data_IF_948532046453
#
_entry.id   IF_948532046453
#
_cell.length_a   1.000
_cell.length_b   1.000
_cell.length_c   1.000
_cell.angle_alpha   90.00
_cell.angle_beta   90.00
_cell.angle_gamma   90.00
#
_symmetry.space_group_name_H-M   'P 1'
#
loop_
_entity.id
_entity.type
_entity.pdbx_description
1 polymer ?
#
# COMPACT_ATOMS: atom_id res chain seq x y z
N UNK A 1 56.72 12.59 -21.43
CA UNK A 1 56.23 12.05 -19.78
C UNK A 1 54.63 12.75 -19.78
N UNK A 2 54.02 12.21 -20.19
CA UNK A 2 52.54 12.43 -20.02
C UNK A 2 51.78 12.31 -18.49
N UNK A 3 51.87 13.43 -17.36
CA UNK A 3 50.97 13.12 -15.89
C UNK A 3 49.43 12.86 -16.24
N UNK A 4 49.03 11.80 -16.30
CA UNK A 4 47.52 11.16 -16.42
C UNK A 4 46.99 11.99 -15.32
N UNK A 5 45.99 13.13 -15.39
CA UNK A 5 45.15 13.47 -14.24
C UNK A 5 44.50 12.48 -14.27
N UNK A 6 44.03 11.63 -13.43
CA UNK A 6 42.72 11.15 -12.89
C UNK A 6 42.26 11.86 -12.05
N UNK A 7 40.89 12.36 -13.41
CA UNK A 7 39.86 12.98 -12.69
C UNK A 7 38.85 12.23 -11.73
N UNK A 8 39.08 11.68 -10.61
CA UNK A 8 38.10 11.35 -9.77
C UNK A 8 36.46 11.89 -10.09
N UNK A 9 35.82 11.52 -10.96
CA UNK A 9 34.19 11.89 -10.62
C UNK A 9 34.07 11.46 -9.30
N UNK A 10 33.42 12.08 -8.18
CA UNK A 10 32.71 11.44 -6.69
C UNK A 10 31.26 11.82 -7.29
N UNK A 11 30.82 10.52 -8.05
CA UNK A 11 29.09 10.62 -8.29
C UNK A 11 28.65 10.80 -6.89
N UNK A 12 28.33 11.91 -6.41
CA UNK A 12 27.32 12.04 -4.55
C UNK A 12 25.83 11.75 -5.84
N UNK A 13 25.19 10.51 -4.72
CA UNK A 13 24.27 9.98 -4.94
C UNK A 13 23.49 11.22 -4.14
N UNK A 14 22.63 12.59 -4.34
CA UNK A 14 22.08 12.80 -3.59
C UNK A 14 21.27 11.77 -3.21
N UNK A 15 20.89 10.90 -2.50
CA UNK A 15 19.61 10.69 -1.88
C UNK A 15 18.47 11.17 -1.37
N UNK A 16 17.39 11.30 -2.12
CA UNK A 16 16.13 11.43 -1.94
C UNK A 16 15.98 12.08 0.08
N UNK A 17 16.19 13.21 0.12
CA UNK A 17 15.92 13.62 1.57
C UNK A 17 14.21 12.82 2.22
N UNK A 18 14.25 11.91 2.86
CA UNK A 18 13.07 11.84 3.22
C UNK A 18 12.13 12.62 3.72
N UNK A 19 11.12 12.98 3.40
CA UNK A 19 10.24 14.17 3.75
C UNK A 19 9.75 13.72 4.98
N UNK A 20 10.10 13.96 6.22
CA UNK A 20 9.67 13.55 7.19
C UNK A 20 7.85 14.23 7.35
N UNK A 21 7.06 13.79 7.17
CA UNK A 21 5.23 13.66 7.34
C UNK A 21 5.91 14.59 8.33
N UNK A 22 4.85 16.03 8.33
CA UNK A 22 4.66 16.41 9.45
C UNK A 22 3.61 15.60 10.26
N UNK A 23 4.37 14.99 11.69
CA UNK A 23 3.76 14.41 12.30
C UNK A 23 2.36 15.05 12.95
N UNK A 24 1.29 15.50 12.25
CA UNK A 24 -0.36 15.49 12.93
C UNK A 24 0.12 15.15 14.75
N UNK A 25 0.03 16.32 15.30
CA UNK A 25 -0.25 16.48 16.79
C UNK A 25 -1.42 15.54 16.72
N UNK A 26 -1.67 14.59 17.26
CA UNK A 26 -2.93 14.22 17.60
C UNK A 26 -3.36 14.96 19.10
N UNK A 27 -3.61 16.49 18.57
CA UNK A 27 -4.52 16.85 20.46
C UNK A 27 -5.47 15.99 20.38
N UNK A 28 -5.30 16.29 21.88
CA UNK A 28 -6.24 15.49 22.79
C UNK A 28 -7.55 14.58 22.21
N UNK A 29 -7.81 13.60 21.79
CA UNK A 29 -8.31 12.29 21.54
C UNK A 29 -9.85 12.52 22.95
N UNK A 30 -11.06 13.19 22.34
CA UNK A 30 -12.12 12.23 22.92
C UNK A 30 -12.53 11.26 21.98
N UNK A 31 -12.19 9.75 22.78
CA UNK A 31 -12.45 8.74 21.67
C UNK A 31 -14.18 9.13 21.28
N UNK A 32 -13.46 9.30 20.11
CA UNK A 32 -14.68 9.77 19.15
C UNK A 32 -14.68 7.61 18.62
N UNK A 33 -15.70 7.01 18.54
CA UNK A 33 -16.23 5.77 18.65
C UNK A 33 -15.82 6.47 16.95
N UNK A 34 -14.80 5.55 16.33
CA UNK A 34 -14.49 5.74 15.21
C UNK A 34 -16.08 5.18 14.63
N UNK A 35 -16.61 5.95 13.75
CA UNK A 35 -17.78 4.89 13.37
C UNK A 35 -17.06 3.37 12.61
N UNK A 36 -17.92 2.36 12.65
CA UNK A 36 -17.42 1.15 12.43
C UNK A 36 -17.35 1.43 10.97
N UNK A 37 -16.56 0.75 10.34
CA UNK A 37 -15.82 0.65 8.63
C UNK A 37 -16.80 -0.02 7.48
N UNK A 38 -18.19 0.79 7.58
CA UNK A 38 -18.88 -0.46 6.60
C UNK A 38 -18.56 -0.31 5.52
N UNK A 39 -17.83 -1.27 5.54
CA UNK A 39 -17.59 -1.94 4.03
C UNK A 39 -17.95 -3.59 3.27
N UNK A 40 -17.87 -4.23 2.38
CA UNK A 40 -18.62 -5.38 1.79
C UNK A 40 -17.41 -5.80 2.04
N UNK A 41 -16.60 -6.25 2.97
CA UNK A 41 -16.35 -7.43 3.05
C UNK A 41 -15.95 -8.71 2.28
N UNK A 42 -17.11 -9.42 2.25
CA UNK A 42 -17.68 -10.13 1.17
C UNK A 42 -16.97 -10.06 -0.51
N UNK A 43 -16.75 -8.75 -1.15
CA UNK A 43 -15.82 -8.93 -1.97
C UNK A 43 -14.52 -8.43 -2.23
N UNK A 44 -13.19 -8.37 -2.82
CA UNK A 44 -12.07 -7.63 -2.61
C UNK A 44 -12.03 -6.64 -3.10
N UNK A 45 -12.74 -5.54 -3.93
CA UNK A 45 -13.18 -4.50 -4.17
C UNK A 45 -13.90 -3.78 -2.69
N UNK A 46 -14.06 -4.77 -1.70
CA UNK A 46 -15.00 -3.83 -0.48
C UNK A 46 -13.78 -3.96 0.08
N UNK A 47 -12.83 -5.38 0.60
CA UNK A 47 -12.29 -4.60 1.42
C UNK A 47 -10.60 -3.53 0.86
N UNK A 48 -10.36 -3.79 -0.38
CA UNK A 48 -9.71 -2.63 -0.56
C UNK A 48 -9.90 -1.57 -0.72
N UNK A 49 -11.44 -0.76 -0.77
CA UNK A 49 -12.11 0.31 0.40
C UNK A 49 -12.11 0.54 1.26
N UNK A 50 -12.26 -0.44 2.24
CA UNK A 50 -11.93 -0.86 3.63
C UNK A 50 -10.39 -0.42 4.00
N UNK A 51 -9.49 -0.45 3.32
CA UNK A 51 -8.33 -0.54 3.21
C UNK A 51 -7.63 1.53 3.41
N UNK A 52 -8.96 1.71 1.98
CA UNK A 52 -8.17 2.79 1.79
C UNK A 52 -9.05 3.90 2.69
N UNK A 53 -9.95 3.63 3.28
CA UNK A 53 -10.61 4.41 4.04
C UNK A 53 -9.38 4.43 5.37
N UNK A 54 -8.81 3.27 6.12
CA UNK A 54 -8.31 3.50 7.40
C UNK A 54 -6.81 3.81 6.98
N UNK A 55 -6.32 3.66 5.83
CA UNK A 55 -5.13 4.15 5.15
C UNK A 55 -3.77 3.08 5.49
N UNK A 56 -4.45 1.47 5.79
CA UNK A 56 -3.56 0.34 6.07
C UNK A 56 -3.94 -0.50 5.50
N UNK A 57 -2.62 -1.47 4.81
CA UNK A 57 -3.14 -2.65 4.63
C UNK A 57 -3.58 -3.73 4.96
N UNK A 58 -4.63 -4.84 5.14
CA UNK A 58 -5.07 -5.81 6.13
C UNK A 58 -6.11 -6.42 5.64
N UNK A 59 -6.37 -7.62 6.48
CA UNK A 59 -7.14 -8.77 6.02
C UNK A 59 -9.03 -7.97 7.15
N UNK A 60 -9.41 -7.91 6.54
CA UNK A 60 -10.88 -7.52 7.15
C UNK A 60 -12.09 -8.43 7.68
N UNK A 61 -11.74 -9.63 6.58
CA UNK A 61 -12.20 -10.70 7.30
C UNK A 61 -13.30 -11.17 6.11
N UNK A 62 -14.18 -12.12 6.57
CA UNK A 62 -14.94 -12.48 5.70
C UNK A 62 -14.71 -13.88 4.39
N UNK A 63 -13.65 -13.85 4.05
CA UNK A 63 -13.14 -14.66 3.10
C UNK A 63 -12.57 -16.08 3.80
N UNK A 64 -13.00 -17.34 3.66
CA UNK A 64 -12.97 -18.55 3.40
C UNK A 64 -11.79 -19.03 2.67
N UNK A 65 -11.54 -18.48 1.91
CA UNK A 65 -10.35 -18.72 0.81
C UNK A 65 -8.83 -18.02 1.21
N UNK A 66 -8.06 -18.00 0.34
CA UNK A 66 -6.58 -16.68 0.30
C UNK A 66 -6.88 -15.47 -0.37
N UNK A 67 -6.66 -15.07 0.62
CA UNK A 67 -6.70 -13.50 0.33
C UNK A 67 -4.91 -12.90 0.65
N UNK A 68 -5.24 -12.14 -0.26
CA UNK A 68 -3.86 -11.14 -0.55
C UNK A 68 -4.14 -9.61 -0.26
N UNK A 69 -3.40 -8.94 0.66
CA UNK A 69 -3.85 -7.44 0.52
C UNK A 69 -2.31 -6.36 -0.02
N UNK A 70 -2.32 -5.54 -0.45
CA UNK A 70 -1.13 -4.73 -0.95
C UNK A 70 -1.33 -3.50 -0.90
N UNK A 71 -0.77 -2.32 -1.23
CA UNK A 71 -0.41 -1.07 -1.34
C UNK A 71 0.61 -0.58 -2.16
N UNK A 72 0.53 0.70 -2.83
CA UNK A 72 1.34 1.17 -3.51
C UNK A 72 1.05 2.63 -4.32
N UNK A 73 1.95 3.08 -5.42
CA UNK A 73 1.57 4.43 -5.99
C UNK A 73 0.39 4.30 -7.17
N UNK A 74 0.12 3.21 -7.29
CA UNK A 74 -0.64 3.24 -8.69
C UNK A 74 -1.73 1.91 -8.34
N UNK A 75 -2.98 1.61 -8.61
CA UNK A 75 -2.89 0.14 -8.28
C UNK A 75 -2.40 -1.24 -8.87
N UNK A 76 -2.05 -0.85 -9.89
CA UNK A 76 -1.55 -2.08 -10.66
C UNK A 76 0.19 -2.13 -9.31
N UNK A 77 0.65 -1.61 -9.01
CA UNK A 77 1.70 -1.86 -7.81
C UNK A 77 0.97 -2.01 -6.74
N UNK A 78 0.05 -1.51 -6.26
CA UNK A 78 -0.92 -2.17 -4.90
C UNK A 78 -1.14 -3.70 -5.55
N UNK A 79 -1.92 -3.75 -6.09
CA UNK A 79 -1.86 -5.20 -7.14
C UNK A 79 -0.93 -6.28 -6.99
N UNK A 80 0.39 -5.82 -7.73
CA UNK A 80 1.35 -6.58 -7.62
C UNK A 80 2.05 -7.30 -6.17
N UNK A 81 1.83 -6.27 -5.29
CA UNK A 81 2.26 -6.06 -3.96
C UNK A 81 1.44 -6.83 -3.18
N UNK A 82 0.10 -7.46 -3.69
CA UNK A 82 -0.36 -8.16 -2.67
C UNK A 82 0.23 -9.63 -1.94
N UNK A 83 -0.36 -10.10 -1.24
CA UNK A 83 0.11 -11.33 -0.73
C UNK A 83 -0.21 -12.49 -2.05
N UNK A 84 0.97 -13.55 -2.43
CA UNK A 84 0.39 -14.67 -3.34
C UNK A 84 0.32 -14.36 -4.25
N UNK A 85 0.75 -12.95 -5.12
CA UNK A 85 0.70 -12.87 -6.27
C UNK A 85 1.71 -13.27 -7.04
N UNK A 86 2.69 -14.39 -6.70
CA UNK A 86 3.41 -15.33 -6.76
C UNK A 86 3.14 -16.74 -7.33
N UNK A 87 2.30 -16.88 -6.68
CA UNK A 87 1.80 -18.18 -5.81
C UNK A 87 1.54 -19.33 -7.25
N UNK A 88 1.21 -19.17 -8.11
CA UNK A 88 0.32 -19.25 -9.29
C UNK A 88 -0.98 -19.37 -8.60
N UNK A 89 -1.50 -19.37 -7.89
CA UNK A 89 -2.83 -19.60 -7.95
C UNK A 89 -3.96 -18.66 -8.69
N UNK A 90 -4.72 -19.05 -9.06
CA UNK A 90 -6.25 -17.97 -9.63
C UNK A 90 -6.78 -17.35 -9.08
N UNK A 91 -6.71 -16.24 -9.75
CA UNK A 91 -7.06 -15.47 -9.00
C UNK A 91 -8.62 -15.24 -9.39
N UNK A 92 -9.52 -15.14 -8.51
CA UNK A 92 -11.36 -14.96 -8.85
C UNK A 92 -11.67 -14.04 -8.28
N UNK A 93 -10.93 -12.91 -7.95
CA UNK A 93 -11.85 -11.42 -7.28
C UNK A 93 -10.85 -10.73 -7.15
N UNK A 94 -10.64 -9.49 -7.64
CA UNK A 94 -9.93 -8.26 -7.28
C UNK A 94 -10.30 -7.07 -7.10
N UNK A 95 -9.89 -6.20 -6.61
CA UNK A 95 -10.00 -4.91 -6.17
C UNK A 95 -9.07 -3.94 -5.74
N UNK A 96 -9.40 -2.52 -6.52
CA UNK A 96 -8.22 -1.57 -5.68
C UNK A 96 -8.93 -0.33 -5.29
N UNK A 97 -8.44 0.48 -4.70
CA UNK A 97 -9.06 1.76 -3.91
C UNK A 97 -8.10 2.88 -3.66
N UNK A 98 -8.37 3.92 -4.01
CA UNK A 98 -7.07 4.67 -3.33
C UNK A 98 -7.78 5.69 -2.10
N UNK A 99 -7.02 6.06 -1.08
CA UNK A 99 -6.57 6.66 -0.08
C UNK A 99 -6.86 8.03 0.51
N UNK A 100 -6.92 8.87 0.75
CA UNK A 100 -7.05 9.82 0.87
C UNK A 100 -5.47 10.40 1.00
N UNK A 101 -3.85 9.65 1.16
CA UNK A 101 -3.14 10.37 0.71
C UNK A 101 -2.48 10.11 -0.72
N UNK A 102 -3.42 9.77 -1.60
CA UNK A 102 -2.69 9.39 -2.57
C UNK A 102 -2.40 8.08 -3.44
N UNK A 103 -2.24 7.26 -1.76
CA UNK A 103 -1.81 5.51 -2.12
C UNK A 103 -3.10 4.54 -2.33
N UNK A 104 -2.45 4.07 -3.45
CA UNK A 104 -3.46 2.83 -4.06
C UNK A 104 -3.43 1.91 -2.29
N UNK A 105 -4.74 1.03 -2.56
CA UNK A 105 -4.32 -0.29 -1.53
C UNK A 105 -5.09 -1.07 -2.93
N UNK A 106 -5.01 -2.54 -2.41
CA UNK A 106 -5.93 -3.74 -3.42
C UNK A 106 -6.23 -5.20 -2.45
N UNK A 107 -6.67 -5.36 -3.35
CA UNK A 107 -7.29 -7.07 -2.30
C UNK A 107 -7.30 -8.17 -3.42
N UNK A 108 -7.14 -9.49 -3.28
CA UNK A 108 -7.10 -10.09 -4.72
C UNK A 108 -6.96 -11.23 -3.46
N UNK A 109 -8.46 -11.99 -4.10
CA UNK A 109 -8.92 -13.74 -3.87
C UNK A 109 -8.79 -15.08 -4.53
N UNK A 110 -8.05 -15.95 -4.43
CA UNK A 110 -7.33 -16.90 -5.13
C UNK A 110 -8.06 -18.45 -4.70
N UNK A 111 -8.05 -19.22 -5.54
CA UNK A 111 -7.97 -20.10 -5.70
C UNK A 111 -7.01 -21.61 -5.93
#
# INVERSE_FOLDING_TARGET
MGRLLLVLVILSCAQPEAHAWPRRRSGGSSARYAAPVVGDTSTAQGVAEIQARLGRVGHFGGNTGYEGCGSGPTPEAALANCCYSNSGMAVVDQGTAQGAGGQWFACKRYR
#
